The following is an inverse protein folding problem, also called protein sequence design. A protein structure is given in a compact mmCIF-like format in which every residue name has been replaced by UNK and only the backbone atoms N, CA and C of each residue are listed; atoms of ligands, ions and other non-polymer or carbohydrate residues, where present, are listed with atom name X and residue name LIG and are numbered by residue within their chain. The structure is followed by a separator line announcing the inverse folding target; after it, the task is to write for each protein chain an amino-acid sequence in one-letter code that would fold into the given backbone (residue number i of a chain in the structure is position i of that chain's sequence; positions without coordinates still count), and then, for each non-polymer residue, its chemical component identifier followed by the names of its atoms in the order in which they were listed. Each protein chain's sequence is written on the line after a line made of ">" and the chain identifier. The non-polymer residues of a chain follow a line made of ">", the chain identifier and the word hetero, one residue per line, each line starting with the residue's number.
data_IF_113600160515
#
_entry.id   IF_113600160515
#
_cell.length_a   1.000
_cell.length_b   1.000
_cell.length_c   1.000
_cell.angle_alpha   90.00
_cell.angle_beta   90.00
_cell.angle_gamma   90.00
#
_symmetry.space_group_name_H-M   'P 1'
#
loop_
_entity.id
_entity.type
_entity.pdbx_description
1 polymer ?
#
# COMPACT_ATOMS: atom_id res chain seq x y z
N UNK A 1 -8.76 -24.98 -3.83
CA UNK A 1 -7.20 -24.35 -3.57
C UNK A 1 -6.46 -25.12 -3.79
N UNK A 2 -5.13 -24.79 -4.67
CA UNK A 2 -4.16 -25.70 -4.32
C UNK A 2 -3.09 -25.09 -3.15
N UNK A 3 -2.95 -26.84 -2.84
CA UNK A 3 -1.92 -26.44 -1.53
C UNK A 3 -0.57 -25.83 -1.45
N UNK A 4 -0.06 -25.64 -3.05
CA UNK A 4 1.15 -25.79 -3.40
C UNK A 4 1.52 -23.92 -3.90
N UNK A 5 0.52 -23.22 -3.70
CA UNK A 5 0.29 -21.76 -4.13
C UNK A 5 0.80 -21.26 -3.07
N UNK A 6 1.64 -20.07 -3.70
CA UNK A 6 1.95 -18.81 -2.47
C UNK A 6 1.00 -17.42 -3.09
N UNK A 7 -0.13 -16.87 -2.69
CA UNK A 7 -0.96 -15.83 -3.04
C UNK A 7 -0.69 -14.71 -2.13
N UNK A 8 0.23 -13.52 -2.75
CA UNK A 8 0.08 -12.46 -1.80
C UNK A 8 -0.40 -11.35 -2.51
N UNK A 9 -1.25 -10.67 -1.91
CA UNK A 9 -2.86 -9.68 -1.74
C UNK A 9 -2.12 -8.43 -1.68
N UNK A 10 -1.72 -7.59 -2.67
CA UNK A 10 -1.52 -6.60 -2.31
C UNK A 10 -2.64 -5.11 -2.43
N UNK A 11 -2.06 -4.09 -1.67
CA UNK A 11 -2.86 -3.28 -1.55
C UNK A 11 -2.37 -1.91 -2.06
N UNK A 12 -2.92 -1.19 -2.82
CA UNK A 12 -2.49 0.31 -3.65
C UNK A 12 -0.98 0.17 -3.80
N UNK A 13 -0.17 -0.20 -5.00
CA UNK A 13 0.95 -0.46 -5.27
C UNK A 13 1.49 0.79 -5.44
N UNK A 14 3.12 0.72 -4.63
CA UNK A 14 3.39 2.27 -4.96
C UNK A 14 4.94 1.87 -5.54
N UNK A 15 5.28 1.99 -6.67
CA UNK A 15 6.56 1.94 -6.99
C UNK A 15 7.54 3.56 -7.15
N UNK A 16 8.45 3.50 -7.61
CA UNK A 16 9.85 4.35 -7.70
C UNK A 16 9.46 4.77 -8.56
N UNK A 17 8.80 5.02 -10.08
CA UNK A 17 8.41 5.60 -11.26
C UNK A 17 7.74 6.39 -11.10
N UNK A 18 7.39 6.98 -12.25
CA UNK A 18 5.97 7.61 -12.76
C UNK A 18 5.10 7.53 -13.48
N UNK A 19 4.78 5.57 -13.47
CA UNK A 19 3.88 5.07 -14.16
C UNK A 19 2.42 5.30 -13.41
N UNK A 20 1.71 5.47 -14.67
CA UNK A 20 0.79 6.18 -14.33
C UNK A 20 -0.24 4.86 -13.46
N UNK A 21 0.24 3.57 -13.29
CA UNK A 21 -0.60 2.42 -12.55
C UNK A 21 -0.04 3.14 -11.29
N UNK A 22 1.16 3.80 -11.08
CA UNK A 22 1.81 3.82 -9.43
C UNK A 22 0.72 5.10 -8.59
N UNK A 23 0.32 4.14 -7.57
CA UNK A 23 -0.26 5.09 -6.62
C UNK A 23 -0.34 6.04 -6.23
N UNK A 24 0.74 6.45 -6.26
CA UNK A 24 1.31 8.33 -5.85
C UNK A 24 0.97 8.91 -7.09
N UNK A 25 1.51 8.69 -8.26
CA UNK A 25 1.05 9.44 -9.41
C UNK A 25 -0.36 9.67 -9.92
N UNK A 26 -0.65 8.21 -9.12
CA UNK A 26 -2.32 8.53 -9.22
C UNK A 26 -3.47 9.51 -8.60
N UNK A 27 -2.98 9.85 -7.68
CA UNK A 27 -3.62 10.48 -6.11
C UNK A 27 -3.13 11.96 -6.46
N UNK A 28 -1.41 12.04 -7.48
CA UNK A 28 -1.28 13.28 -7.46
C UNK A 28 -1.80 14.37 -7.95
N UNK A 29 -2.51 13.74 -9.10
CA UNK A 29 -3.40 13.88 -10.11
C UNK A 29 -4.84 14.37 -9.72
N UNK A 30 -5.19 13.73 -8.49
CA UNK A 30 -6.73 14.17 -8.00
C UNK A 30 -6.53 16.02 -7.56
N UNK A 31 -7.41 16.45 -8.03
CA UNK A 31 -7.93 17.78 -7.31
C UNK A 31 -8.45 17.58 -6.30
N UNK A 32 -8.86 16.27 -5.16
CA UNK A 32 -9.67 16.52 -4.06
C UNK A 32 -8.99 14.76 -3.89
N UNK A 33 -8.62 14.84 -2.30
CA UNK A 33 -8.42 13.16 -2.15
C UNK A 33 -9.26 13.14 -0.30
N UNK A 34 -9.39 11.78 -0.52
CA UNK A 34 -9.71 11.28 0.75
C UNK A 34 -8.46 11.01 1.52
N UNK A 35 -8.87 11.58 3.14
CA UNK A 35 -7.74 11.53 3.99
C UNK A 35 -8.02 10.52 4.79
N UNK A 36 -8.17 8.84 4.84
CA UNK A 36 -8.27 7.60 5.80
C UNK A 36 -6.89 7.13 5.43
N UNK A 37 -6.62 6.55 6.21
CA UNK A 37 -5.44 5.85 7.00
C UNK A 37 -5.99 4.46 5.66
N UNK A 38 -4.90 3.35 5.07
CA UNK A 38 -5.16 2.35 4.25
C UNK A 38 -3.81 1.67 4.44
N UNK A 39 -3.41 0.34 4.54
CA UNK A 39 -2.35 -0.58 4.46
C UNK A 39 -1.96 0.05 2.25
N UNK A 40 -0.78 -0.33 2.39
CA UNK A 40 0.00 -0.09 1.23
C UNK A 40 1.44 -1.04 1.13
N UNK A 41 1.31 -1.23 -0.41
CA UNK A 41 2.49 -1.77 -0.87
C UNK A 41 3.10 -1.27 -1.52
N UNK A 42 4.55 -0.80 -0.72
CA UNK A 42 5.86 -0.02 -1.73
C UNK A 42 6.38 -1.31 -2.21
N UNK A 43 6.57 -1.78 -3.80
CA UNK A 43 6.83 -2.59 -4.40
C UNK A 43 8.54 -2.36 -4.44
N UNK A 44 9.39 -1.29 -3.84
CA UNK A 44 10.30 -1.75 -3.45
C UNK A 44 11.06 -2.40 -2.42
N UNK A 45 10.48 -2.24 -1.50
CA UNK A 45 10.61 -3.02 -0.07
C UNK A 45 9.97 -4.12 -0.38
N UNK A 46 8.98 -4.82 -1.21
CA UNK A 46 8.23 -6.33 -1.18
C UNK A 46 8.54 -6.85 -2.44
N UNK A 47 8.91 -6.61 -3.39
CA UNK A 47 9.34 -7.40 -4.30
C UNK A 47 10.62 -8.13 -3.92
N UNK A 48 11.43 -7.67 -3.10
CA UNK A 48 12.86 -8.93 -3.13
C UNK A 48 11.88 -9.25 -2.15
N UNK A 49 10.97 -9.23 -1.10
CA UNK A 49 10.38 -10.22 -0.29
C UNK A 49 10.13 -11.58 -0.82
N UNK A 50 9.12 -11.17 -1.30
CA UNK A 50 8.55 -11.91 -2.72
C UNK A 50 9.27 -13.34 -3.65
N UNK A 51 10.71 -12.79 -3.68
CA UNK A 51 11.23 -13.49 -4.27
C UNK A 51 12.08 -14.76 -3.34
N UNK A 52 12.43 -14.16 -2.06
CA UNK A 52 12.60 -14.94 -0.31
C UNK A 52 11.88 -15.98 -0.01
N UNK A 53 10.48 -15.51 -0.03
CA UNK A 53 9.31 -16.49 0.47
C UNK A 53 9.61 -17.61 -0.87
N UNK A 54 9.51 -17.05 -2.05
CA UNK A 54 9.52 -18.47 -3.11
C UNK A 54 10.33 -18.99 -2.66
N UNK A 55 11.83 -18.87 -2.57
CA UNK A 55 12.92 -19.29 -2.24
C UNK A 55 12.76 -20.35 -0.73
N UNK A 56 12.30 -20.17 -0.07
CA UNK A 56 12.23 -20.97 1.13
C UNK A 56 10.50 -21.49 1.20
N UNK A 57 9.99 -22.02 0.16
CA UNK A 57 8.48 -22.54 0.01
C UNK A 57 7.70 -21.90 0.68
N UNK A 58 7.52 -20.76 1.11
CA UNK A 58 5.94 -20.33 1.60
C UNK A 58 5.11 -20.77 0.72
N UNK A 59 3.99 -21.06 1.42
CA UNK A 59 2.76 -21.76 1.32
C UNK A 59 1.64 -20.53 1.75
N UNK A 60 0.49 -20.85 1.05
CA UNK A 60 -0.92 -19.75 1.51
C UNK A 60 -0.67 -18.55 0.98
N UNK A 61 -1.92 -17.85 1.94
CA UNK A 61 -2.21 -16.77 1.69
C UNK A 61 -1.24 -15.05 2.25
N UNK A 62 -0.70 -14.52 1.80
CA UNK A 62 -0.55 -13.37 3.22
C UNK A 62 -0.97 -11.89 2.39
N UNK A 63 -1.27 -11.05 3.56
CA UNK A 63 -1.31 -10.13 3.31
C UNK A 63 -0.07 -9.17 3.10
N UNK A 64 0.27 -9.01 1.54
CA UNK A 64 1.70 -8.46 1.12
C UNK A 64 1.64 -6.84 1.43
N UNK A 65 1.94 -6.27 2.28
CA UNK A 65 1.74 -4.75 2.71
C UNK A 65 2.34 -4.60 3.32
N UNK A 66 3.11 -3.64 3.49
CA UNK A 66 4.40 -3.15 4.60
C UNK A 66 3.28 -3.07 6.15
N UNK A 67 4.21 -2.77 7.10
CA UNK A 67 2.94 -2.74 8.41
C UNK A 67 2.19 -1.52 8.73
N UNK A 68 1.32 -1.54 9.44
CA UNK A 68 0.44 -0.04 9.95
C UNK A 68 0.03 0.06 8.66
N UNK A 69 -0.52 1.62 8.68
CA UNK A 69 -1.14 2.48 7.61
C UNK A 69 -0.75 3.85 7.47
N UNK A 70 -1.14 3.94 6.32
CA UNK A 70 -0.90 5.76 5.70
C UNK A 70 -1.78 6.15 5.36
N UNK A 71 -2.24 7.64 5.30
CA UNK A 71 -2.88 8.04 4.60
C UNK A 71 -2.90 8.99 3.40
N UNK A 72 -3.84 9.27 2.59
CA UNK A 72 -3.57 9.88 1.32
C UNK A 72 -2.68 11.02 1.54
N UNK A 73 -3.02 11.84 2.71
CA UNK A 73 -2.33 13.17 3.06
C UNK A 73 -1.10 13.41 3.31
N UNK A 74 -0.85 12.12 4.16
CA UNK A 74 0.95 11.72 4.14
C UNK A 74 1.52 11.38 3.10
N UNK A 75 0.87 10.61 2.41
CA UNK A 75 1.79 10.00 1.16
C UNK A 75 1.86 11.43 0.28
N UNK A 76 1.16 12.51 0.46
CA UNK A 76 0.67 13.78 -0.82
C UNK A 76 1.90 15.03 -0.11
N UNK A 77 1.71 14.63 1.43
CA UNK A 77 2.90 15.81 2.16
C UNK A 77 4.52 15.07 2.23
N UNK A 78 4.39 13.64 1.95
CA UNK A 78 5.86 13.20 1.37
C UNK A 78 6.26 13.89 0.07
N UNK A 79 5.17 13.61 -1.27
CA UNK A 79 5.15 13.90 -2.88
C UNK A 79 6.00 15.58 -2.69
N UNK A 80 4.95 16.62 -1.85
CA UNK A 80 5.44 17.61 -2.10
C UNK A 80 6.80 17.94 -1.22
N UNK A 81 7.03 16.93 -0.37
CA UNK A 81 8.16 17.43 0.23
C UNK A 81 9.64 17.00 -0.33
N UNK A 82 9.40 15.74 -1.14
CA UNK A 82 10.62 15.06 -2.15
C UNK A 82 10.53 15.53 -3.65
N UNK A 83 9.28 15.44 -4.07
CA UNK A 83 9.46 15.43 -5.65
C UNK A 83 9.00 16.58 -6.41
N UNK A 84 7.86 17.39 -5.69
CA UNK A 84 7.36 18.82 -5.99
C UNK A 84 7.05 19.71 -5.05
N UNK A 85 7.64 20.65 -4.81
CA UNK A 85 7.81 20.98 -3.59
C UNK A 85 6.41 22.15 -3.64
N UNK A 86 5.91 22.41 -4.86
CA UNK A 86 4.57 23.60 -5.26
C UNK A 86 4.07 23.13 -5.08
N UNK A 87 4.02 21.46 -4.78
CA UNK A 87 2.16 20.88 -5.09
C UNK A 87 1.38 21.08 -4.28
N UNK A 88 -0.02 21.42 -4.49
CA UNK A 88 -0.74 21.43 -3.74
C UNK A 88 -2.38 20.31 -3.81
N UNK A 89 -2.68 20.44 -2.99
CA UNK A 89 -4.03 19.60 -2.94
C UNK A 89 -4.95 19.77 -1.81
N UNK A 90 -6.03 19.21 -1.84
CA UNK A 90 -6.92 19.71 -0.96
C UNK A 90 -8.35 18.59 -0.88
N UNK A 91 -8.60 18.43 0.23
CA UNK A 91 -9.48 17.03 1.16
C UNK A 91 -11.10 17.55 0.63
N UNK A 92 -11.06 16.27 0.54
CA UNK A 92 -12.94 16.23 0.34
C UNK A 92 -13.49 16.82 1.77
N UNK A 93 -14.36 17.55 2.15
CA UNK A 93 -15.05 17.69 3.33
C UNK A 93 -15.55 16.45 3.98
N UNK A 94 -15.87 16.38 5.45
CA UNK A 94 -15.94 15.52 6.29
C UNK A 94 -17.72 14.64 5.42
N UNK A 95 -18.18 15.36 5.20
CA UNK A 95 -20.01 14.64 4.55
C UNK A 95 -19.62 14.03 3.16
N UNK A 96 -18.76 14.86 2.25
CA UNK A 96 -18.56 14.36 0.72
C UNK A 96 -17.41 13.12 1.01
N UNK A 97 -16.93 12.77 1.65
CA UNK A 97 -15.91 11.72 2.36
C UNK A 97 -16.74 10.63 2.48
N UNK A 98 -17.75 10.72 3.30
CA UNK A 98 -18.36 10.11 4.15
C UNK A 98 -19.38 9.07 2.78
N UNK A 99 -20.32 10.06 1.96
CA UNK A 99 -20.72 9.69 0.63
C UNK A 99 -20.09 8.65 -0.17
N UNK A 100 -18.38 9.31 -0.64
CA UNK A 100 -17.82 8.07 -1.02
C UNK A 100 -17.34 6.96 -0.78
N UNK A 101 -17.28 6.79 0.95
CA UNK A 101 -17.15 5.95 1.44
C UNK A 101 -18.21 4.55 1.29
N UNK A 102 -19.57 5.66 1.63
CA UNK A 102 -21.00 4.90 1.30
C UNK A 102 -21.20 4.05 0.05
N UNK A 103 -20.30 4.90 -0.94
CA UNK A 103 -20.39 4.52 -2.20
C UNK A 103 -19.94 2.93 -2.89
N UNK A 104 -19.40 2.47 -1.53
CA UNK A 104 -18.61 1.57 -1.22
C UNK A 104 -17.15 1.29 -2.05
N UNK A 105 -16.40 2.59 -1.70
CA UNK A 105 -15.01 2.31 -1.78
C UNK A 105 -14.65 1.98 -0.26
N UNK A 106 -13.48 1.20 -0.73
CA UNK A 106 -13.11 -0.08 0.31
C UNK A 106 -11.44 1.12 0.86
N UNK A 107 -11.56 1.36 2.20
CA UNK A 107 -10.18 1.63 2.94
C UNK A 107 -10.11 0.71 3.91
N UNK A 108 -8.78 -0.12 3.59
CA UNK A 108 -8.90 -1.39 4.55
C UNK A 108 -7.58 -0.93 4.76
N UNK A 109 -7.14 -1.57 6.61
CA UNK A 109 -5.85 -2.24 7.20
C UNK A 109 -5.90 -3.54 6.58
N UNK A 110 -4.58 -3.89 6.31
CA UNK A 110 -4.48 -5.20 6.10
C UNK A 110 -4.03 -5.72 7.00
N UNK A 111 -4.06 -6.65 8.06
CA UNK A 111 -3.00 -6.93 8.81
C UNK A 111 -1.84 -8.06 8.05
N UNK A 112 -0.60 -7.41 8.48
CA UNK A 112 0.24 -8.09 8.38
C UNK A 112 1.37 -8.82 8.88
N UNK A 113 0.45 -9.31 10.09
CA UNK A 113 1.61 -9.95 11.23
C UNK A 113 1.94 -11.78 10.97
N UNK A 114 1.06 -11.99 10.32
CA UNK A 114 1.53 -13.57 9.40
C UNK A 114 2.78 -13.10 8.44
N UNK A 115 2.62 -12.00 8.07
CA UNK A 115 3.48 -11.90 6.59
C UNK A 115 5.19 -11.71 7.41
N UNK A 116 5.58 -10.92 8.45
CA UNK A 116 6.33 -10.42 9.29
C UNK A 116 6.70 -11.50 10.19
N UNK A 117 6.25 -12.09 10.47
CA UNK A 117 6.47 -13.47 11.52
C UNK A 117 7.16 -14.58 10.41
N UNK A 118 6.32 -15.00 9.80
CA UNK A 118 6.89 -15.72 8.56
C UNK A 118 8.00 -15.62 7.93
N UNK A 119 8.41 -14.40 7.66
CA UNK A 119 9.45 -13.75 7.23
C UNK A 119 10.81 -13.48 8.07
N UNK A 120 10.87 -13.32 9.53
CA UNK A 120 11.44 -13.33 10.90
C UNK A 120 11.98 -14.59 10.96
N UNK A 121 11.13 -15.43 10.56
CA UNK A 121 12.09 -17.13 10.69
C UNK A 121 13.04 -17.65 9.66
N UNK A 122 13.41 -16.60 8.70
CA UNK A 122 14.24 -16.82 7.89
C UNK A 122 15.11 -15.73 7.67
N UNK A 123 14.88 -14.86 8.42
CA UNK A 123 16.02 -13.41 8.82
C UNK A 123 15.60 -12.45 8.07
N UNK A 124 14.12 -12.04 7.37
CA UNK A 124 14.02 -10.82 6.67
C UNK A 124 12.97 -9.78 7.20
N UNK A 125 13.31 -8.95 7.61
CA UNK A 125 12.80 -7.61 8.10
C UNK A 125 11.89 -7.05 6.94
N UNK A 126 10.44 -6.40 7.44
CA UNK A 126 9.51 -6.05 6.51
C UNK A 126 9.67 -4.41 7.12
N UNK A 127 10.02 -3.48 5.60
CA UNK A 127 9.96 -1.72 5.93
C UNK A 127 8.73 -1.83 6.49
#
# INVERSE_FOLDING_TARGET
>A
MYSNVLILRVRMPISDDLSPRNFVTKISKYERVVNIPNSMSVLYDLLPVSIEMTLHDCRGVFNFTNPGAISHNEILDLYKKYIDPSFTYTNFTLEEQAKILAAGRSNNELDSSKLVETCRQFGMEIP
#
